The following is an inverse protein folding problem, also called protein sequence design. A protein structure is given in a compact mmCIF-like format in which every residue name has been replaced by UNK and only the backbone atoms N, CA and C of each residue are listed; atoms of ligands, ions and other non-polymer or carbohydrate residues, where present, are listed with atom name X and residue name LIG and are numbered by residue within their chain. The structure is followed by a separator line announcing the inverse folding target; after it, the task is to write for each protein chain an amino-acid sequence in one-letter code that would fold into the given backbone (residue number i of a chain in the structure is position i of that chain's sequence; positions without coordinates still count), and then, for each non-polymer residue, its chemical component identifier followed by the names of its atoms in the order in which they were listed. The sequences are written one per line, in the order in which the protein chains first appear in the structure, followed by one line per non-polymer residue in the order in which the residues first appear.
data_IF_281590123979
#
_entry.id   IF_281590123979
#
_cell.length_a   1.000
_cell.length_b   1.000
_cell.length_c   1.000
_cell.angle_alpha   90.00
_cell.angle_beta   90.00
_cell.angle_gamma   90.00
#
_symmetry.space_group_name_H-M   'P 1'
#
loop_
_entity.id
_entity.type
_entity.pdbx_description
1 polymer ?
#
# COMPACT_ATOMS: atom_id res chain seq x y z
N UNK A 1 -35.44 33.67 -6.65
CA UNK A 1 -34.50 33.31 -5.82
C UNK A 1 -34.77 31.57 -6.15
N UNK A 2 -33.94 31.37 -6.30
CA UNK A 2 -33.63 29.63 -6.94
C UNK A 2 -33.27 28.60 -5.93
N UNK A 3 -34.09 28.02 -5.73
CA UNK A 3 -34.10 26.92 -4.45
C UNK A 3 -32.88 26.33 -4.48
N UNK A 4 -31.40 25.88 -3.54
CA UNK A 4 -30.52 25.25 -3.51
C UNK A 4 -31.24 24.07 -3.15
N UNK A 5 -31.59 22.92 -3.85
CA UNK A 5 -31.40 21.68 -3.36
C UNK A 5 -30.25 21.36 -2.70
N UNK A 6 -30.33 21.07 -0.94
CA UNK A 6 -28.84 20.18 -0.27
C UNK A 6 -29.08 19.00 -1.00
N UNK A 7 -28.00 18.38 -1.55
CA UNK A 7 -27.38 17.20 -1.73
C UNK A 7 -27.39 16.44 -0.49
N UNK A 8 -28.15 15.46 0.02
CA UNK A 8 -27.97 14.74 0.81
C UNK A 8 -26.57 14.10 1.42
N UNK A 9 -25.88 14.99 2.24
CA UNK A 9 -24.91 13.79 2.82
C UNK A 9 -24.58 12.63 2.84
N UNK A 10 -24.17 11.92 2.05
CA UNK A 10 -24.07 10.38 1.52
C UNK A 10 -23.39 10.09 3.69
N UNK A 11 -23.49 8.95 3.66
CA UNK A 11 -23.57 8.90 5.44
C UNK A 11 -22.10 8.02 5.20
N UNK A 12 -21.21 8.88 6.21
CA UNK A 12 -20.03 8.67 5.94
C UNK A 12 -19.97 7.07 7.13
N UNK A 13 -20.21 5.92 6.94
CA UNK A 13 -20.09 4.85 7.44
C UNK A 13 -18.03 4.89 8.10
N UNK A 14 -18.55 4.67 9.61
CA UNK A 14 -17.39 4.67 10.74
C UNK A 14 -16.62 3.77 10.48
N UNK A 15 -15.29 3.85 10.83
CA UNK A 15 -14.38 2.49 11.07
C UNK A 15 -14.82 1.86 11.99
N UNK A 16 -15.61 2.01 12.76
CA UNK A 16 -16.13 1.45 13.98
C UNK A 16 -17.53 0.61 13.69
N UNK A 17 -17.77 0.72 12.12
CA UNK A 17 -19.01 0.03 11.64
C UNK A 17 -19.25 -0.70 10.89
N UNK A 18 -17.82 -0.79 10.90
CA UNK A 18 -17.55 -2.46 10.11
C UNK A 18 -17.62 -3.59 10.89
N UNK A 19 -17.95 -4.52 9.70
CA UNK A 19 -18.51 -5.94 10.22
C UNK A 19 -17.17 -6.82 10.92
N UNK A 20 -17.18 -7.17 11.98
CA UNK A 20 -16.39 -8.02 12.37
C UNK A 20 -15.88 -9.65 11.23
N UNK A 21 -15.01 -10.15 11.37
CA UNK A 21 -14.98 -11.58 10.58
C UNK A 21 -13.78 -11.02 9.40
N UNK A 22 -13.93 -11.96 8.59
CA UNK A 22 -12.79 -12.39 7.50
C UNK A 22 -12.71 -11.12 6.69
N UNK A 23 -11.95 -10.57 6.27
CA UNK A 23 -12.01 -9.74 5.19
C UNK A 23 -10.69 -9.95 3.81
N UNK A 24 -11.00 -9.84 2.55
CA UNK A 24 -10.38 -10.19 1.57
C UNK A 24 -10.03 -9.00 0.36
N UNK A 25 -8.94 -8.80 0.44
CA UNK A 25 -8.73 -7.90 -1.03
C UNK A 25 -9.28 -8.52 -1.83
N UNK A 26 -9.64 -7.01 -2.88
CA UNK A 26 -10.11 -7.07 -4.21
C UNK A 26 -9.17 -6.23 -5.51
N UNK A 27 -8.24 -7.26 -5.63
CA UNK A 27 -6.87 -6.95 -6.32
C UNK A 27 -7.70 -5.88 -7.68
N UNK A 28 -8.72 -6.82 -8.40
CA UNK A 28 -9.14 -5.16 -9.19
C UNK A 28 -9.33 -3.51 -9.47
N UNK A 29 -9.72 -3.77 -7.77
CA UNK A 29 -9.61 -1.92 -7.16
C UNK A 29 -8.51 -1.34 -6.47
N UNK A 30 -7.35 -2.15 -6.35
CA UNK A 30 -6.12 -1.93 -5.44
C UNK A 30 -5.25 -1.98 -6.38
N UNK A 31 -4.50 -0.91 -5.65
CA UNK A 31 -3.46 -0.54 -6.25
C UNK A 31 -1.99 -0.73 -5.46
N UNK A 32 -0.97 -0.76 -5.58
CA UNK A 32 0.34 -0.22 -5.21
C UNK A 32 1.41 0.83 -6.07
N UNK A 33 1.45 2.12 -5.71
CA UNK A 33 2.47 2.75 -6.80
C UNK A 33 3.53 3.28 -5.88
N UNK A 34 4.71 3.37 -7.06
CA UNK A 34 5.67 3.89 -6.10
C UNK A 34 5.87 5.04 -7.38
N UNK A 35 7.00 5.95 -6.06
CA UNK A 35 7.20 7.47 -6.93
C UNK A 35 8.69 7.16 -6.43
N UNK A 36 9.68 7.61 -7.59
CA UNK A 36 11.36 7.67 -6.52
C UNK A 36 11.76 8.49 -7.76
N UNK A 37 12.87 9.50 -6.83
CA UNK A 37 13.90 10.64 -7.89
C UNK A 37 14.89 9.96 -7.84
N UNK A 38 15.07 10.22 -9.12
CA UNK A 38 16.18 9.70 -9.75
C UNK A 38 17.39 10.44 -10.66
N UNK A 39 18.47 10.45 -11.07
CA UNK A 39 19.45 11.39 -11.97
C UNK A 39 19.86 12.31 -11.28
N UNK A 40 20.27 12.11 -9.79
CA UNK A 40 20.20 13.37 -8.63
C UNK A 40 19.17 13.97 -8.57
N UNK A 41 17.89 13.65 -8.88
CA UNK A 41 16.67 14.02 -8.43
C UNK A 41 16.15 15.01 -9.81
N UNK A 42 16.87 14.80 -10.82
CA UNK A 42 16.48 15.35 -12.57
C UNK A 42 15.22 15.09 -12.72
N UNK A 43 14.72 13.53 -12.51
CA UNK A 43 14.15 12.52 -12.99
C UNK A 43 13.27 12.12 -11.95
N UNK A 44 11.89 11.36 -12.35
CA UNK A 44 11.18 11.13 -11.56
C UNK A 44 10.49 9.68 -12.30
N UNK A 45 11.06 8.38 -11.53
CA UNK A 45 10.45 6.79 -11.73
C UNK A 45 9.21 7.08 -11.06
N UNK A 46 8.54 6.42 -12.20
CA UNK A 46 6.63 6.11 -11.40
C UNK A 46 6.53 4.63 -12.07
N UNK A 47 6.27 3.85 -11.23
CA UNK A 47 5.93 2.51 -11.52
C UNK A 47 4.69 1.87 -10.63
N UNK A 48 3.30 0.76 -11.12
CA UNK A 48 2.67 0.36 -10.01
C UNK A 48 2.73 -0.79 -10.13
N UNK A 49 2.71 -2.09 -9.42
CA UNK A 49 2.03 -3.42 -8.51
C UNK A 49 0.91 -3.77 -9.49
N UNK A 50 0.56 -4.51 -10.30
CA UNK A 50 -0.32 -5.18 -10.68
C UNK A 50 -1.30 -6.16 -10.08
N UNK A 51 -0.06 -6.65 -9.40
CA UNK A 51 -0.82 -8.58 -9.04
C UNK A 51 -0.75 -7.89 -7.44
N UNK A 52 -1.89 -8.17 -6.67
CA UNK A 52 -1.58 -7.69 -5.34
C UNK A 52 -2.49 -9.10 -4.59
N UNK A 53 -2.64 -9.56 -2.99
CA UNK A 53 -3.53 -10.51 -2.80
C UNK A 53 -2.87 -9.91 -1.28
N UNK A 54 -4.28 -9.88 -0.49
CA UNK A 54 -4.22 -9.75 0.99
C UNK A 54 -5.46 -10.67 1.73
N UNK A 55 -5.47 -10.43 3.04
CA UNK A 55 -6.42 -10.87 4.00
C UNK A 55 -6.28 -10.15 5.10
N UNK A 56 -7.46 -10.04 5.93
CA UNK A 56 -7.66 -9.52 7.20
C UNK A 56 -8.47 -9.76 7.81
N UNK A 57 -8.56 -9.78 9.21
CA UNK A 57 -9.67 -9.95 10.27
C UNK A 57 -9.86 -8.98 11.25
N UNK A 58 -11.12 -8.36 11.77
CA UNK A 58 -11.72 -7.60 12.09
C UNK A 58 -12.42 -8.64 13.51
N UNK A 59 -11.64 -8.00 14.54
CA UNK A 59 -12.16 -8.86 16.22
C UNK A 59 -12.86 -8.40 16.31
N UNK A 60 -14.10 -9.37 17.28
CA UNK A 60 -15.67 -8.83 18.06
C UNK A 60 -15.13 -7.36 18.58
N UNK A 61 -14.10 -7.23 19.06
CA UNK A 61 -13.48 -5.82 20.37
C UNK A 61 -13.15 -4.64 18.83
N UNK A 62 -13.17 -4.75 17.62
CA UNK A 62 -12.44 -3.99 16.85
C UNK A 62 -11.20 -3.84 16.92
N UNK A 63 -10.35 -5.12 17.32
CA UNK A 63 -9.07 -4.94 16.90
C UNK A 63 -9.23 -5.22 15.66
N UNK A 64 -7.66 -4.88 14.48
CA UNK A 64 -7.61 -5.20 13.39
C UNK A 64 -6.18 -6.17 12.92
N UNK A 65 -6.00 -7.01 12.11
CA UNK A 65 -4.97 -7.43 11.62
C UNK A 65 -4.94 -7.73 10.78
N UNK A 66 -3.76 -7.74 9.69
CA UNK A 66 -3.98 -8.74 8.32
C UNK A 66 -2.67 -8.56 7.46
N UNK A 67 -2.34 -8.74 6.42
CA UNK A 67 -1.44 -9.44 5.86
C UNK A 67 -1.63 -8.67 3.71
N UNK A 68 -0.80 -7.49 3.72
CA UNK A 68 -0.77 -7.29 1.90
C UNK A 68 0.20 -8.07 1.19
N UNK A 69 0.03 -8.83 0.39
CA UNK A 69 1.14 -9.09 -0.65
C UNK A 69 1.46 -8.77 -2.02
N UNK A 70 2.09 -8.87 -2.37
CA UNK A 70 2.63 -7.92 -3.81
C UNK A 70 3.72 -8.56 -4.69
N UNK A 71 3.25 -8.91 -6.26
CA UNK A 71 4.08 -10.06 -6.53
C UNK A 71 5.09 -8.76 -6.98
N UNK A 72 6.60 -9.11 -6.58
CA UNK A 72 7.26 -8.25 -7.32
C UNK A 72 7.51 -7.94 -8.99
N UNK A 73 7.71 -9.29 -9.30
CA UNK A 73 7.71 -9.31 -11.02
C UNK A 73 6.67 -8.40 -11.47
N UNK A 74 5.47 -8.06 -10.90
CA UNK A 74 4.33 -7.06 -11.26
C UNK A 74 4.45 -5.70 -11.63
N UNK A 75 5.72 -5.53 -11.24
CA UNK A 75 6.14 -4.01 -11.41
C UNK A 75 6.09 -3.65 -12.78
N UNK A 76 5.48 -2.01 -13.11
CA UNK A 76 5.42 -1.67 -14.44
C UNK A 76 5.31 -0.40 -14.17
N UNK A 77 6.05 0.14 -15.06
CA UNK A 77 6.43 1.38 -15.21
C UNK A 77 5.97 2.16 -16.75
N UNK A 78 5.68 1.29 -17.57
CA UNK A 78 5.56 1.68 -19.13
C UNK A 78 6.67 1.97 -19.93
N UNK A 79 7.67 1.58 -19.26
CA UNK A 79 8.92 1.40 -19.74
C UNK A 79 9.70 0.14 -19.99
N UNK A 80 9.45 -0.70 -20.58
CA UNK A 80 9.58 -2.17 -20.62
C UNK A 80 11.32 -2.54 -20.23
N UNK A 81 12.81 -2.07 -20.63
CA UNK A 81 13.82 -1.71 -19.92
C UNK A 81 14.12 -1.50 -18.64
N UNK A 82 13.18 -0.33 -18.41
CA UNK A 82 13.14 0.12 -16.82
C UNK A 82 12.83 -1.32 -16.10
N UNK A 83 11.33 -1.74 -16.58
CA UNK A 83 10.66 -3.07 -15.37
C UNK A 83 11.76 -4.09 -15.66
N UNK A 84 12.13 -4.64 -16.71
CA UNK A 84 13.58 -5.81 -16.49
C UNK A 84 14.63 -5.38 -15.53
N UNK A 85 14.28 -4.20 -15.38
CA UNK A 85 16.09 -3.23 -14.63
C UNK A 85 15.74 -3.49 -13.63
N UNK A 86 14.34 -3.40 -13.05
CA UNK A 86 13.79 -3.15 -11.81
C UNK A 86 13.99 -4.88 -11.12
N UNK A 87 13.21 -5.32 -12.56
CA UNK A 87 13.10 -6.96 -11.53
C UNK A 87 14.66 -7.75 -11.20
N UNK A 88 15.63 -7.37 -12.24
CA UNK A 88 16.86 -7.81 -11.88
C UNK A 88 17.59 -7.89 -10.43
N UNK A 89 18.69 -8.86 -10.20
CA UNK A 89 19.65 -8.46 -8.79
C UNK A 89 20.28 -7.06 -8.31
N UNK A 90 20.25 -6.26 -9.32
CA UNK A 90 20.34 -4.68 -9.07
C UNK A 90 19.40 -4.31 -8.27
N UNK A 91 17.83 -4.75 -8.10
CA UNK A 91 16.74 -3.91 -7.85
C UNK A 91 15.91 -5.11 -6.53
N UNK A 92 14.93 -5.05 -7.48
CA UNK A 92 13.98 -6.66 -6.67
C UNK A 92 14.60 -7.81 -6.71
N UNK A 93 15.43 -8.18 -7.32
CA UNK A 93 15.70 -9.39 -7.31
C UNK A 93 14.85 -10.45 -7.28
N UNK A 94 13.61 -10.66 -8.46
CA UNK A 94 12.16 -11.33 -8.23
C UNK A 94 12.56 -13.00 -8.55
N UNK A 95 13.46 -12.84 -8.92
CA UNK A 95 13.48 -14.62 -9.04
C UNK A 95 14.02 -15.22 -7.46
N UNK A 96 14.95 -14.31 -6.51
CA UNK A 96 15.05 -14.96 -5.61
C UNK A 96 13.98 -14.67 -4.47
N UNK A 97 13.47 -12.95 -4.76
CA UNK A 97 12.35 -12.39 -4.02
C UNK A 97 11.24 -12.20 -4.49
N UNK A 98 10.49 -13.21 -4.75
CA UNK A 98 8.90 -13.17 -5.70
C UNK A 98 8.27 -12.15 -5.12
N UNK A 99 8.01 -11.76 -3.41
CA UNK A 99 6.90 -11.25 -2.91
C UNK A 99 7.56 -10.38 -1.98
N UNK A 100 7.16 -8.84 -1.65
CA UNK A 100 7.12 -8.13 -1.16
C UNK A 100 5.94 -8.33 0.37
N UNK A 101 5.81 -8.43 1.43
CA UNK A 101 4.76 -8.61 2.51
C UNK A 101 4.50 -7.53 3.19
N UNK A 102 3.38 -6.97 3.58
CA UNK A 102 3.42 -6.23 4.68
C UNK A 102 2.19 -7.32 5.91
N UNK A 103 2.50 -7.32 7.13
CA UNK A 103 1.87 -7.85 7.83
C UNK A 103 1.38 -6.39 8.91
N UNK A 104 0.39 -5.77 9.15
CA UNK A 104 -1.02 -5.42 9.73
C UNK A 104 -0.69 -6.08 11.46
N UNK A 105 -0.01 -5.98 11.94
CA UNK A 105 -0.31 -6.13 13.24
C UNK A 105 -0.99 -5.41 14.64
N UNK A 106 -1.71 -4.06 14.00
CA UNK A 106 -2.50 -3.20 14.77
C UNK A 106 -2.98 -2.33 13.74
N UNK A 107 -4.50 -1.93 13.89
CA UNK A 107 -5.30 -1.18 12.99
C UNK A 107 -6.06 0.06 13.54
N UNK A 108 -5.66 0.83 14.25
CA UNK A 108 -6.43 2.04 15.17
C UNK A 108 -6.90 3.23 14.26
N UNK A 109 -8.75 2.84 14.39
CA UNK A 109 -8.67 3.95 13.76
C UNK A 109 -8.60 5.65 14.71
N UNK A 110 -9.03 6.86 14.51
CA UNK A 110 -8.78 7.53 14.80
C UNK A 110 -10.31 8.68 15.19
N UNK A 111 -10.87 8.09 14.44
CA UNK A 111 -12.39 8.25 14.51
C UNK A 111 -12.37 9.97 13.29
N UNK A 112 -11.78 10.20 12.94
CA UNK A 112 -12.06 11.31 11.16
C UNK A 112 -11.66 10.69 10.13
N UNK A 113 -11.86 9.28 10.23
CA UNK A 113 -12.29 9.15 8.32
C UNK A 113 -10.69 8.22 8.15
N UNK A 114 -9.66 7.87 9.75
CA UNK A 114 -8.33 7.59 9.25
C UNK A 114 -7.94 6.73 10.20
N UNK A 115 -6.82 5.96 10.21
CA UNK A 115 -6.56 4.46 10.86
C UNK A 115 -4.91 4.41 10.76
N UNK A 116 -4.58 4.56 12.20
CA UNK A 116 -3.10 4.49 12.11
C UNK A 116 -2.82 2.85 12.16
N UNK A 117 -1.85 2.36 10.92
CA UNK A 117 -2.10 1.84 10.64
C UNK A 117 -0.03 1.28 11.36
N UNK A 118 -0.36 -0.51 11.60
CA UNK A 118 1.50 -0.17 12.27
C UNK A 118 1.53 -1.77 11.93
N UNK A 119 2.70 -2.33 11.70
CA UNK A 119 3.31 -3.41 11.07
C UNK A 119 4.42 -4.05 10.77
N UNK A 120 4.83 -4.51 9.87
CA UNK A 120 5.91 -5.06 9.49
C UNK A 120 6.26 -5.30 7.64
N UNK A 121 6.95 -4.66 7.37
CA UNK A 121 7.26 -4.66 5.62
C UNK A 121 8.98 -5.41 5.54
N UNK A 122 8.40 -6.89 4.99
CA UNK A 122 9.46 -7.45 4.16
C UNK A 122 9.69 -7.34 2.79
N UNK A 123 10.90 -6.84 2.21
CA UNK A 123 11.26 -6.55 1.14
C UNK A 123 12.35 -7.14 0.95
N UNK A 124 13.28 -7.92 0.15
CA UNK A 124 14.62 -8.52 -0.36
C UNK A 124 14.93 -9.55 0.75
N UNK A 125 13.88 -10.40 1.22
CA UNK A 125 13.96 -11.05 2.51
C UNK A 125 14.40 -10.21 3.95
N UNK A 126 14.57 -8.50 4.01
CA UNK A 126 15.07 -7.64 4.94
C UNK A 126 13.47 -7.36 5.47
N UNK A 127 13.12 -7.71 6.69
CA UNK A 127 12.12 -7.60 7.54
C UNK A 127 12.30 -5.92 8.61
N UNK A 128 11.97 -4.98 8.21
CA UNK A 128 11.46 -3.88 9.24
C UNK A 128 9.88 -3.61 9.52
N UNK A 129 10.24 -2.91 10.59
CA UNK A 129 9.26 -2.11 11.35
C UNK A 129 7.99 -1.00 10.48
N UNK A 130 7.06 -1.08 10.17
CA UNK A 130 6.39 0.17 9.55
C UNK A 130 5.34 0.75 9.69
N UNK A 131 5.19 2.19 10.18
CA UNK A 131 3.74 2.78 10.69
C UNK A 131 3.80 3.59 9.70
N UNK A 132 2.21 3.80 9.50
CA UNK A 132 1.51 4.84 8.49
C UNK A 132 -0.25 5.20 9.27
N UNK A 133 -0.06 6.47 8.34
CA UNK A 133 -1.84 7.06 8.66
C UNK A 133 -1.99 6.55 7.06
N UNK A 134 -3.57 5.48 7.22
CA UNK A 134 -4.30 5.52 6.15
C UNK A 134 -5.52 6.33 6.21
N UNK A 135 -6.15 6.78 4.96
CA UNK A 135 -7.36 7.10 4.87
C UNK A 135 -8.50 5.91 5.17
N UNK A 136 -9.28 5.81 5.94
CA UNK A 136 -10.41 4.89 5.52
C UNK A 136 -11.48 5.39 5.15
N UNK A 137 -12.00 4.80 3.66
CA UNK A 137 -13.38 4.85 3.24
C UNK A 137 -14.39 3.67 2.86
N UNK A 138 -15.08 3.92 4.19
CA UNK A 138 -16.35 2.84 3.92
C UNK A 138 -17.22 2.98 2.77
N UNK A 139 -17.67 2.07 2.51
CA UNK A 139 -18.70 2.43 1.22
C UNK A 139 -20.19 1.31 1.69
N UNK A 140 -19.66 1.10 2.86
CA UNK A 140 -20.73 0.57 3.53
C UNK A 140 -20.21 -0.84 4.73
N UNK A 141 -21.01 -1.57 5.86
CA UNK A 141 -20.20 -2.30 6.85
C UNK A 141 -19.03 -3.46 6.60
N UNK A 142 -19.29 -3.81 5.33
CA UNK A 142 -18.85 -5.08 4.76
C UNK A 142 -17.99 -4.19 2.76
N UNK A 143 -17.46 -3.10 3.15
CA UNK A 143 -16.72 -2.55 2.08
C UNK A 143 -15.77 -1.50 2.97
N UNK A 144 -14.49 -1.51 3.06
CA UNK A 144 -13.57 -0.68 3.00
C UNK A 144 -12.32 -0.33 2.13
N UNK A 145 -12.07 0.38 1.39
CA UNK A 145 -10.90 1.17 0.92
C UNK A 145 -9.61 1.97 1.96
N UNK A 146 -8.99 1.26 2.04
CA UNK A 146 -7.50 1.86 2.97
C UNK A 146 -6.76 2.91 2.08
N UNK A 147 -6.68 4.15 1.98
CA UNK A 147 -5.49 4.56 1.20
C UNK A 147 -4.45 5.66 1.85
N UNK A 148 -3.45 5.58 1.33
CA UNK A 148 -2.28 6.34 2.24
C UNK A 148 -0.78 6.41 1.56
N UNK A 149 0.14 7.19 1.92
CA UNK A 149 1.10 7.07 1.25
C UNK A 149 2.35 7.22 2.71
N UNK A 150 3.33 6.10 2.15
CA UNK A 150 4.70 6.21 2.96
C UNK A 150 5.75 6.50 2.43
N UNK A 151 6.75 7.24 3.00
CA UNK A 151 8.17 7.12 2.75
C UNK A 151 8.60 6.36 2.97
N UNK A 152 9.14 5.42 2.40
CA UNK A 152 10.04 4.18 2.68
C UNK A 152 11.90 4.29 1.94
N UNK A 153 12.84 3.50 2.90
CA UNK A 153 14.31 4.25 2.71
C UNK A 153 14.76 2.60 1.84
N UNK A 154 15.25 2.75 0.60
CA UNK A 154 15.07 1.56 -0.03
C UNK A 154 17.11 0.62 0.94
N UNK A 155 17.54 1.89 0.96
CA UNK A 155 18.97 0.94 1.60
C UNK A 155 18.70 0.22 2.86
N UNK A 156 17.77 0.45 3.77
CA UNK A 156 17.02 -0.06 4.87
C UNK A 156 16.72 -1.87 4.88
N UNK A 157 16.25 -1.77 2.95
CA UNK A 157 16.47 -3.54 2.57
C UNK A 157 17.73 -3.79 1.91
N UNK A 158 18.37 -3.36 1.84
CA UNK A 158 19.74 -3.82 1.15
C UNK A 158 19.68 -3.46 -0.31
N UNK A 159 19.01 -2.91 -0.75
CA UNK A 159 18.84 -2.06 -2.26
C UNK A 159 19.79 -1.01 -2.54
N UNK A 160 20.95 -1.81 -2.32
CA UNK A 160 22.00 -0.89 -2.43
C UNK A 160 22.18 -0.22 -3.99
N UNK A 161 22.20 -0.62 -5.17
CA UNK A 161 22.42 -0.33 -6.24
C UNK A 161 22.01 1.05 -6.94
N UNK A 162 23.30 1.77 -7.64
CA UNK A 162 23.44 2.98 -7.33
C UNK A 162 24.82 3.36 -8.43
N UNK A 163 24.25 3.58 -9.81
CA UNK A 163 25.30 3.56 -10.75
C UNK A 163 25.40 5.46 -10.31
N UNK A 164 27.00 5.68 -9.79
CA UNK A 164 26.66 6.99 -9.80
C UNK A 164 26.50 7.81 -8.69
N UNK A 165 25.63 7.51 -7.65
CA UNK A 165 25.24 8.11 -7.10
C UNK A 165 23.56 8.87 -7.22
N UNK A 166 23.45 8.62 -8.43
CA UNK A 166 22.33 8.52 -9.24
C UNK A 166 20.68 8.67 -8.35
N UNK A 167 20.97 7.44 -7.72
CA UNK A 167 19.32 7.17 -7.05
C UNK A 167 19.61 7.25 -5.40
N UNK A 168 18.93 8.38 -4.59
CA UNK A 168 18.81 8.68 -3.37
C UNK A 168 18.27 7.67 -2.74
N UNK A 169 18.19 7.27 -1.10
CA UNK A 169 17.57 6.39 -0.51
C UNK A 169 16.08 6.32 -1.07
N UNK A 170 15.13 7.39 -0.40
CA UNK A 170 13.82 7.76 -0.21
C UNK A 170 13.13 7.31 -1.48
N UNK A 171 12.11 6.64 -1.59
CA UNK A 171 11.25 6.04 -2.28
C UNK A 171 9.85 6.55 -1.62
N UNK A 172 8.78 6.87 -2.27
CA UNK A 172 7.43 7.13 -1.93
C UNK A 172 6.52 6.13 -2.35
N UNK A 173 5.97 5.57 -1.87
CA UNK A 173 4.83 4.35 -1.71
C UNK A 173 3.34 4.93 -1.75
N UNK A 174 2.37 5.00 -2.51
CA UNK A 174 1.22 5.29 -2.46
C UNK A 174 0.33 4.28 -2.56
N UNK A 175 -0.43 3.69 -1.64
CA UNK A 175 -1.28 2.26 -1.54
C UNK A 175 -2.78 2.60 -1.64
N UNK A 176 -3.44 2.05 -2.33
CA UNK A 176 -5.59 2.50 -2.26
C UNK A 176 -5.47 0.52 -2.22
N UNK A 177 -6.37 0.15 -1.57
CA UNK A 177 -6.40 -1.39 -1.02
C UNK A 177 -8.10 -1.31 -0.68
N UNK A 178 -8.57 -2.32 -1.56
CA UNK A 178 -10.42 -2.16 -0.91
C UNK A 178 -10.34 -3.67 -0.77
N UNK A 179 -11.33 -3.84 0.79
CA UNK A 179 -11.35 -4.93 1.09
C UNK A 179 -12.89 -5.38 1.36
N UNK A 180 -13.07 -6.28 0.87
CA UNK A 180 -14.54 -6.96 1.31
C UNK A 180 -14.94 -7.75 2.26
N UNK A 181 -15.42 -7.81 2.96
CA UNK A 181 -15.97 -8.82 4.01
C UNK A 181 -16.54 -10.26 3.68
N UNK A 182 -16.32 -11.11 4.44
CA UNK A 182 -16.95 -12.49 3.71
C UNK A 182 -17.61 -13.30 4.34
#
# INVERSE_FOLDING_TARGET
MPNHTLNPAQPSTRLSDLSAGLWVLDATTSSVEIKHKSMWGLATIRAAFTKLSGEGEIGPDGSAHGTLTIEAASILSKQAKLDNHLRSADFFHVERYPTFTFTATGVVADGAGTAKVTGRLTVLGTTRPLSFTARATAAGPNDVTLSGEVAIDRNDFGMGWNKAGMIKGRTTVTLTTRFTHR
#
